data_IF_783484336513
#
_entry.id   IF_783484336513
#
_cell.length_a   1.000
_cell.length_b   1.000
_cell.length_c   1.000
_cell.angle_alpha   90.00
_cell.angle_beta   90.00
_cell.angle_gamma   90.00
#
_symmetry.space_group_name_H-M   'P 1'
#
loop_
_entity.id
_entity.type
_entity.pdbx_description
1 polymer ?
#
# COMPACT_ATOMS: atom_id res chain seq x y z
N UNK A 1 13.98 3.42 27.38
CA UNK A 1 12.58 3.85 26.90
C UNK A 1 13.00 5.59 26.27
N UNK A 2 13.53 5.84 27.07
CA UNK A 2 14.20 7.30 26.33
C UNK A 2 15.20 7.22 24.91
N UNK A 3 15.91 6.61 24.83
CA UNK A 3 16.44 6.31 23.39
C UNK A 3 15.48 6.25 22.64
N UNK A 4 14.45 5.28 22.53
CA UNK A 4 13.84 4.80 21.55
C UNK A 4 12.43 5.71 21.34
N UNK A 5 12.20 7.05 22.22
CA UNK A 5 11.62 8.02 22.26
C UNK A 5 12.10 9.22 20.85
N UNK A 6 13.72 9.35 20.98
CA UNK A 6 14.57 10.10 20.68
C UNK A 6 14.34 9.84 18.51
N UNK A 7 13.82 8.44 18.26
CA UNK A 7 13.87 8.23 17.26
C UNK A 7 12.44 8.28 16.39
N UNK A 8 11.45 8.33 17.82
CA UNK A 8 10.31 8.73 17.22
C UNK A 8 10.19 10.49 17.49
N UNK A 9 10.73 11.10 17.76
CA UNK A 9 11.11 12.50 17.44
C UNK A 9 10.66 12.87 15.76
N UNK A 10 9.64 13.55 15.53
CA UNK A 10 9.42 13.93 14.16
C UNK A 10 10.34 15.43 14.37
N UNK A 11 11.02 15.59 13.23
CA UNK A 11 11.81 16.86 13.26
C UNK A 11 10.61 18.15 12.65
N UNK A 12 10.73 19.17 12.66
CA UNK A 12 10.15 20.40 12.55
C UNK A 12 9.72 20.18 11.01
N UNK A 13 10.42 19.79 9.99
CA UNK A 13 10.10 19.56 8.87
C UNK A 13 8.91 18.60 9.00
N UNK A 14 9.21 17.61 9.35
CA UNK A 14 8.45 16.19 8.93
C UNK A 14 6.97 16.51 9.69
N UNK A 15 7.17 17.33 10.93
CA UNK A 15 5.73 17.81 11.75
C UNK A 15 4.63 18.86 10.65
N UNK A 16 5.36 19.70 9.77
CA UNK A 16 5.03 21.15 8.91
C UNK A 16 4.73 19.95 7.90
N UNK A 17 5.32 19.48 7.40
CA UNK A 17 4.51 18.46 6.04
C UNK A 17 3.42 17.75 6.34
N UNK A 18 3.09 16.86 7.97
CA UNK A 18 1.71 16.53 8.03
C UNK A 18 0.82 17.51 8.45
N UNK A 19 1.03 18.24 8.82
CA UNK A 19 0.14 19.77 9.57
C UNK A 19 -0.15 20.32 7.91
N UNK A 20 0.23 19.98 6.97
CA UNK A 20 -0.15 21.37 6.04
C UNK A 20 -0.70 20.00 4.70
N UNK A 21 -0.71 18.69 5.05
CA UNK A 21 -1.75 17.89 4.63
C UNK A 21 -3.19 18.27 4.73
N UNK A 22 -3.65 18.98 3.23
CA UNK A 22 -4.98 19.21 3.33
C UNK A 22 -6.28 17.73 2.72
N UNK A 23 -7.31 17.64 3.72
CA UNK A 23 -8.19 16.06 3.79
C UNK A 23 -9.62 16.63 3.35
N UNK A 24 -10.32 16.03 3.10
CA UNK A 24 -11.40 15.87 3.18
C UNK A 24 -11.86 15.35 4.26
N UNK A 25 -13.30 15.80 4.76
CA UNK A 25 -13.69 15.05 6.33
C UNK A 25 -13.72 13.92 5.89
N UNK A 26 -13.53 12.89 6.62
CA UNK A 26 -14.07 11.63 6.29
C UNK A 26 -16.01 11.60 6.83
N UNK A 27 -16.43 11.48 6.27
CA UNK A 27 -17.92 10.81 6.70
C UNK A 27 -18.04 10.28 8.31
N UNK A 28 -18.70 11.12 9.16
CA UNK A 28 -18.80 9.91 10.74
C UNK A 28 -19.56 9.01 9.85
N UNK A 29 -18.38 7.40 10.62
CA UNK A 29 -19.06 6.07 10.45
C UNK A 29 -18.54 5.39 9.35
N UNK A 30 -17.33 6.01 8.34
CA UNK A 30 -16.58 5.38 7.48
C UNK A 30 -16.08 4.72 7.94
N UNK A 31 -15.97 2.96 7.60
CA UNK A 31 -15.30 1.97 7.71
C UNK A 31 -13.64 1.76 7.52
N UNK A 32 -13.20 3.22 7.00
CA UNK A 32 -11.61 3.23 6.75
C UNK A 32 -10.81 4.68 7.14
N UNK A 33 -10.01 4.32 7.94
CA UNK A 33 -9.34 5.42 8.99
C UNK A 33 -9.00 6.79 7.39
N UNK A 34 -8.61 7.80 8.34
CA UNK A 34 -7.51 8.71 7.57
C UNK A 34 -6.46 8.45 6.29
N UNK A 35 -5.92 7.13 7.13
CA UNK A 35 -4.22 6.89 6.66
C UNK A 35 -4.71 6.17 5.20
N UNK A 36 -5.57 4.94 5.30
CA UNK A 36 -6.02 4.39 4.33
C UNK A 36 -6.64 4.83 2.93
N UNK A 37 -7.79 6.15 3.40
CA UNK A 37 -8.12 7.09 2.24
C UNK A 37 -6.55 7.64 2.01
N UNK A 38 -5.70 8.52 2.67
CA UNK A 38 -4.72 8.96 2.23
C UNK A 38 -3.84 7.87 1.46
N UNK A 39 -2.93 7.05 1.81
CA UNK A 39 -2.62 6.02 1.62
C UNK A 39 -2.92 5.48 -0.10
N UNK A 40 -4.02 5.14 0.04
CA UNK A 40 -4.37 4.06 -1.14
C UNK A 40 -5.06 5.17 -2.20
N UNK A 41 -5.66 6.32 -1.92
CA UNK A 41 -5.88 7.43 -2.80
C UNK A 41 -5.64 7.14 -4.43
N UNK A 42 -6.19 7.10 -5.42
CA UNK A 42 -5.91 6.42 -6.96
C UNK A 42 -5.62 5.79 -7.53
N UNK A 43 -5.23 4.44 -6.56
CA UNK A 43 -5.29 2.94 -6.58
C UNK A 43 -6.75 2.38 -7.29
N UNK A 44 -6.56 1.78 -8.70
CA UNK A 44 -7.27 1.29 -9.04
C UNK A 44 -7.28 -0.37 -9.32
N UNK A 45 -8.41 -0.94 -8.53
CA UNK A 45 -8.63 -2.27 -9.91
C UNK A 45 -8.79 -2.35 -10.79
N UNK A 46 -7.75 -2.96 -11.65
CA UNK A 46 -7.78 -2.97 -12.99
C UNK A 46 -8.58 -4.67 -13.93
N UNK A 47 -7.91 -5.54 -12.84
CA UNK A 47 -8.49 -7.12 -13.32
C UNK A 47 -8.58 -7.74 -11.92
N UNK A 48 -9.43 -8.73 -12.11
CA UNK A 48 -9.87 -9.74 -10.74
C UNK A 48 -9.86 -11.19 -11.61
N UNK A 49 -9.06 -12.26 -10.94
CA UNK A 49 -9.51 -13.47 -11.23
C UNK A 49 -9.74 -14.23 -9.85
N UNK A 50 -9.92 -15.41 -10.58
CA UNK A 50 -10.37 -16.36 -9.40
C UNK A 50 -9.55 -16.07 -7.74
N UNK A 51 -8.18 -16.02 -7.99
CA UNK A 51 -6.84 -16.14 -6.58
C UNK A 51 -6.34 -14.79 -6.84
N UNK A 52 -6.61 -13.80 -7.54
CA UNK A 52 -6.05 -12.79 -8.05
C UNK A 52 -6.35 -11.31 -7.94
N UNK A 53 -6.24 -10.71 -7.90
CA UNK A 53 -6.39 -8.87 -8.19
C UNK A 53 -5.17 -8.96 -8.47
N UNK A 54 -5.53 -7.76 -9.83
CA UNK A 54 -3.70 -6.24 -10.29
C UNK A 54 -4.88 -5.20 -10.24
N UNK A 55 -4.26 -4.53 -9.33
CA UNK A 55 -4.39 -2.93 -9.60
C UNK A 55 -3.39 -2.17 -10.25
N UNK A 56 -4.09 -0.99 -10.50
CA UNK A 56 -2.47 -0.27 -10.82
C UNK A 56 -2.75 1.22 -9.99
N UNK A 57 -1.30 1.74 -10.26
CA UNK A 57 -1.41 3.09 -9.12
C UNK A 57 -0.10 3.90 -9.53
N UNK A 58 -0.47 5.35 -9.49
CA UNK A 58 0.64 5.67 -9.95
C UNK A 58 1.23 6.79 -8.94
N UNK A 59 2.40 6.64 -8.69
CA UNK A 59 3.21 7.11 -7.58
C UNK A 59 2.51 8.40 -7.61
N UNK A 60 2.30 8.45 -5.95
CA UNK A 60 2.09 10.14 -6.27
C UNK A 60 3.04 10.63 -5.23
N UNK A 61 3.00 12.21 -5.73
CA UNK A 61 4.08 13.19 -4.41
C UNK A 61 4.17 12.70 -3.23
N UNK A 62 2.19 12.76 -2.50
CA UNK A 62 2.45 12.19 -0.93
C UNK A 62 3.05 11.47 -0.44
N UNK A 63 3.30 10.71 -1.44
CA UNK A 63 4.16 9.19 -0.83
C UNK A 63 5.74 8.68 -1.34
N UNK A 64 6.55 10.20 -1.38
CA UNK A 64 7.75 9.94 -1.82
C UNK A 64 8.44 10.21 -0.96
N UNK A 65 9.88 9.72 -0.70
CA UNK A 65 10.92 10.18 -0.05
C UNK A 65 11.55 11.33 -0.15
N UNK A 66 12.18 11.58 0.50
CA UNK A 66 13.35 12.96 -0.15
C UNK A 66 14.42 13.30 -1.09
N UNK A 67 14.30 12.10 -1.74
CA UNK A 67 14.72 11.83 -3.29
C UNK A 67 13.76 11.72 -4.63
N UNK A 68 12.46 11.51 -4.17
CA UNK A 68 11.05 11.47 -5.29
C UNK A 68 11.17 10.46 -5.08
N UNK A 69 11.40 8.99 -4.18
CA UNK A 69 11.23 7.63 -4.47
C UNK A 69 9.68 7.26 -3.67
N UNK A 70 9.42 6.50 -4.16
CA UNK A 70 8.15 5.81 -3.21
C UNK A 70 8.34 5.12 -2.16
N UNK A 71 7.71 5.96 -1.07
CA UNK A 71 8.64 5.52 0.30
C UNK A 71 8.73 4.05 0.90
N UNK A 72 9.59 3.59 1.53
CA UNK A 72 9.46 1.81 1.97
C UNK A 72 7.77 1.84 3.14
N UNK A 73 7.33 2.65 4.20
CA UNK A 73 6.50 2.46 4.48
C UNK A 73 5.17 2.82 3.30
N UNK A 74 4.77 3.09 2.10
CA UNK A 74 3.93 3.36 1.28
C UNK A 74 3.59 2.12 0.62
N UNK A 75 5.16 1.60 0.17
CA UNK A 75 5.30 0.36 -0.65
C UNK A 75 4.37 -0.64 0.08
N UNK A 76 5.09 -1.18 1.61
CA UNK A 76 4.66 -1.88 2.90
C UNK A 76 2.74 -1.30 3.06
N UNK A 77 1.91 -0.20 2.97
CA UNK A 77 0.52 -0.56 2.94
C UNK A 77 0.05 -0.68 1.59
N UNK A 78 0.69 -0.86 0.12
CA UNK A 78 0.53 -0.82 -0.81
C UNK A 78 -0.44 -2.68 -0.84
N UNK A 79 1.50 -3.73 -0.02
CA UNK A 79 1.11 -4.56 -0.16
C UNK A 79 0.26 -4.96 1.07
N UNK A 80 -0.47 -4.55 2.09
CA UNK A 80 -0.91 -4.69 3.14
C UNK A 80 -2.19 -4.94 2.66
N UNK A 81 -2.82 -3.85 1.83
CA UNK A 81 -4.49 -3.27 1.48
C UNK A 81 -4.68 -4.13 0.25
N UNK A 82 -3.70 -4.58 -0.52
CA UNK A 82 -4.16 -5.39 -1.39
C UNK A 82 -3.59 -6.92 -1.38
N UNK A 83 -3.09 -7.12 -0.43
CA UNK A 83 -2.89 -8.33 0.52
C UNK A 83 -4.22 -8.89 1.22
N UNK A 84 -4.95 -8.07 2.18
CA UNK A 84 -6.01 -8.02 2.70
C UNK A 84 -6.77 -8.13 1.66
N UNK A 85 -7.25 -7.24 0.86
CA UNK A 85 -8.19 -7.23 -0.13
C UNK A 85 -8.08 -8.23 -1.17
N UNK A 86 -7.17 -9.75 -1.06
CA UNK A 86 -7.12 -10.58 -2.10
C UNK A 86 -8.16 -11.72 -0.96
N UNK A 87 -8.09 -11.91 0.05
CA UNK A 87 -8.93 -12.98 1.17
C UNK A 87 -10.18 -12.22 1.57
N UNK A 88 -10.29 -11.08 1.45
CA UNK A 88 -11.94 -10.27 1.84
C UNK A 88 -12.94 -10.78 0.79
N UNK A 89 -13.78 -11.83 1.01
CA UNK A 89 -14.81 -12.60 0.86
C UNK A 89 -15.82 -12.36 1.36
N UNK A 90 -16.91 -10.86 0.58
CA UNK A 90 -17.85 -10.82 0.81
C UNK A 90 -19.13 -11.32 2.33
N UNK A 91 -19.48 -10.38 2.67
CA UNK A 91 -20.22 -11.11 3.88
C UNK A 91 -19.49 -11.97 4.99
N UNK A 92 -18.11 -11.65 4.97
CA UNK A 92 -17.47 -12.14 6.32
C UNK A 92 -16.74 -10.82 6.71
N UNK A 93 -16.36 -10.92 8.33
CA UNK A 93 -15.71 -9.65 8.75
C UNK A 93 -14.14 -9.53 8.14
N UNK A 94 -14.17 -8.91 8.31
CA UNK A 94 -12.42 -7.74 7.55
C UNK A 94 -11.14 -8.84 7.99
N UNK A 95 -10.76 -10.01 7.45
CA UNK A 95 -9.09 -10.28 8.38
C UNK A 95 -8.36 -9.26 8.82
N UNK A 96 -7.50 -9.25 9.79
CA UNK A 96 -6.94 -8.68 10.49
C UNK A 96 -5.29 -9.02 9.91
N UNK A 97 -4.45 -8.19 9.65
CA UNK A 97 -2.86 -8.51 9.61
C UNK A 97 -2.25 -9.17 10.81
N UNK A 98 -1.87 -9.92 10.91
CA UNK A 98 -1.25 -11.21 11.77
C UNK A 98 0.54 -10.88 11.57
N UNK A 99 0.95 -10.82 10.11
CA UNK A 99 2.58 -11.02 9.86
C UNK A 99 2.53 -10.71 8.93
N UNK A 100 3.52 -10.23 7.95
CA UNK A 100 4.03 -9.12 7.16
C UNK A 100 5.54 -9.56 6.66
N UNK A 101 6.24 -9.84 5.46
CA UNK A 101 7.47 -10.17 5.28
C UNK A 101 7.67 -9.56 4.14
N UNK A 102 8.30 -8.57 3.60
CA UNK A 102 8.15 -7.78 2.45
C UNK A 102 10.17 -7.49 1.71
N UNK A 103 9.96 -7.94 0.59
CA UNK A 103 11.78 -7.76 -0.37
C UNK A 103 11.67 -6.72 -0.91
N UNK A 104 12.88 -5.63 -1.13
CA UNK A 104 12.66 -4.69 -1.98
C UNK A 104 13.89 -4.95 -2.64
N UNK A 105 13.66 -4.84 -4.03
CA UNK A 105 14.48 -4.88 -5.31
C UNK A 105 15.00 -4.30 -5.91
N UNK A 106 13.87 -3.01 -6.23
CA UNK A 106 14.41 -1.83 -6.98
C UNK A 106 13.37 -0.84 -6.29
N UNK A 107 13.11 0.49 -7.23
CA UNK A 107 12.54 1.82 -6.37
C UNK A 107 11.57 2.41 -7.76
N UNK A 108 10.58 2.88 -7.51
CA UNK A 108 9.45 3.59 -8.16
C UNK A 108 10.02 4.95 -7.72
N UNK A 109 9.88 5.80 -8.47
CA UNK A 109 9.86 7.23 -8.98
C UNK A 109 8.79 8.17 -9.12
N UNK A 110 8.98 9.43 -8.93
CA UNK A 110 8.53 10.56 -9.52
C UNK A 110 9.70 11.37 -10.25
N UNK A 111 9.82 11.29 -11.61
CA UNK A 111 10.82 12.22 -12.14
C UNK A 111 10.73 13.59 -11.76
N UNK A 112 11.54 14.45 -11.25
CA UNK A 112 11.96 15.45 -11.43
C UNK A 112 13.17 16.15 -11.97
N UNK A 113 13.38 15.72 -13.30
CA UNK A 113 13.92 16.33 -13.90
C UNK A 113 13.49 17.67 -14.57
N UNK A 114 14.45 18.52 -14.64
CA UNK A 114 14.72 19.86 -15.00
C UNK A 114 13.25 20.37 -16.45
N UNK A 115 13.85 18.63 -16.81
CA UNK A 115 12.25 18.89 -18.24
C UNK A 115 11.53 18.51 -17.73
N UNK A 116 10.68 17.81 -17.07
CA UNK A 116 9.75 17.40 -17.15
C UNK A 116 8.79 18.24 -15.87
N UNK A 117 9.60 19.21 -15.83
CA UNK A 117 8.72 21.03 -15.57
C UNK A 117 7.94 21.19 -16.52
N UNK A 118 8.33 21.16 -17.97
CA UNK A 118 8.44 21.92 -18.80
C UNK A 118 6.97 20.71 -19.54
N UNK A 119 7.33 19.31 -19.27
CA UNK A 119 6.15 18.66 -19.99
C UNK A 119 4.76 18.01 -18.97
N UNK A 120 5.15 18.38 -17.07
CA UNK A 120 4.39 18.05 -16.45
C UNK A 120 5.37 16.44 -15.74
N UNK A 121 4.92 16.62 -14.39
CA UNK A 121 6.02 15.48 -13.63
C UNK A 121 5.61 13.90 -14.34
N UNK A 122 6.81 13.18 -14.84
CA UNK A 122 6.49 11.61 -15.29
C UNK A 122 6.81 10.72 -14.50
N UNK A 123 5.55 10.22 -13.83
CA UNK A 123 5.32 9.41 -12.27
C UNK A 123 5.15 7.85 -12.92
N UNK A 124 6.23 7.10 -12.30
CA UNK A 124 6.24 5.50 -12.68
C UNK A 124 4.73 5.37 -12.72
N UNK A 125 4.16 4.16 -13.13
CA UNK A 125 2.91 3.48 -13.08
C UNK A 125 3.31 2.25 -12.30
N UNK A 126 2.42 2.23 -11.40
CA UNK A 126 2.92 0.56 -10.69
C UNK A 126 1.36 -0.29 -11.36
N UNK A 127 1.88 -1.69 -11.99
CA UNK A 127 1.51 -2.76 -11.45
C UNK A 127 1.24 -3.17 -10.25
N UNK A 128 0.18 -3.38 -9.64
CA UNK A 128 0.36 -4.66 -7.89
C UNK A 128 -0.47 -5.81 -8.38
N UNK A 129 0.36 -6.84 -7.98
CA UNK A 129 -0.28 -8.08 -7.75
C UNK A 129 -0.55 -8.74 -6.97
N UNK A 130 -1.70 -9.00 -6.40
CA UNK A 130 -2.42 -9.34 -5.18
C UNK A 130 -2.46 -11.27 -5.40
N UNK A 131 -2.19 -12.12 -4.85
CA UNK A 131 -2.65 -13.59 -5.25
C UNK A 131 -2.76 -13.99 -3.55
N UNK A 132 -4.06 -14.68 -3.35
CA UNK A 132 -3.95 -16.07 -2.16
C UNK A 132 -3.34 -17.20 -2.60
N UNK A 133 -2.63 -17.60 -1.41
CA UNK A 133 -1.84 -18.73 -1.65
C UNK A 133 -2.63 -19.74 -0.94
N UNK A 134 -3.25 -19.29 -0.38
CA UNK A 134 -4.74 -20.54 0.02
C UNK A 134 -4.72 -20.11 2.07
N UNK A 135 -5.76 -21.05 2.60
CA UNK A 135 -6.28 -20.60 4.04
C UNK A 135 -6.20 -22.01 4.55
N UNK A 136 -6.37 -22.04 5.52
CA UNK A 136 -6.38 -22.86 6.72
C UNK A 136 -6.72 -22.40 8.31
N UNK A 137 -7.90 -23.10 8.54
CA UNK A 137 -8.88 -22.44 8.99
C UNK A 137 -9.02 -21.00 9.31
N UNK A 138 -8.74 -20.25 10.46
CA UNK A 138 -8.99 -18.45 10.47
C UNK A 138 -8.21 -18.31 9.52
N UNK A 139 -6.31 -18.52 8.99
CA UNK A 139 -5.48 -17.73 8.52
C UNK A 139 -5.40 -17.91 7.61
N UNK A 140 -5.14 -17.11 6.16
CA UNK A 140 -4.87 -16.30 5.04
C UNK A 140 -3.24 -16.08 4.88
N UNK A 141 -3.12 -16.84 3.55
CA UNK A 141 -2.01 -16.51 3.27
C UNK A 141 -2.25 -15.51 1.73
N UNK A 142 -1.74 -14.71 1.81
CA UNK A 142 -1.09 -14.15 0.31
C UNK A 142 -0.02 -13.61 0.07
N UNK A 143 0.38 -13.36 -1.20
CA UNK A 143 2.08 -12.72 -2.11
C UNK A 143 0.92 -11.23 -2.71
N UNK A 144 2.13 -10.95 -2.88
CA UNK A 144 1.84 -9.17 -3.49
C UNK A 144 3.33 -8.95 -4.14
N UNK A 145 3.05 -8.75 -5.53
CA UNK A 145 3.92 -8.50 -6.36
C UNK A 145 3.81 -6.99 -6.60
N UNK A 146 4.77 -6.00 -6.58
CA UNK A 146 4.48 -4.44 -6.86
C UNK A 146 5.77 -4.16 -7.67
N UNK A 147 5.37 -3.99 -8.95
CA UNK A 147 5.59 -3.82 -10.51
C UNK A 147 6.05 -2.73 -10.61
N UNK A 148 7.42 -2.12 -11.72
CA UNK A 148 6.71 -0.91 -12.65
C UNK A 148 6.26 -1.46 -14.03
N UNK A 149 5.06 -1.10 -14.49
CA UNK A 149 4.35 -1.60 -15.31
C UNK A 149 4.74 -1.23 -16.95
N UNK A 150 5.80 -0.15 -16.69
CA UNK A 150 6.06 0.09 -18.42
C UNK A 150 7.14 -0.79 -18.24
N UNK A 151 7.71 -0.94 -17.40
CA UNK A 151 9.85 -1.72 -17.56
C UNK A 151 9.21 -3.31 -17.31
N UNK A 152 8.41 -3.55 -16.62
CA UNK A 152 8.14 -5.05 -15.75
C UNK A 152 8.64 -5.26 -14.61
N UNK A 153 9.96 -4.38 -14.14
CA UNK A 153 10.79 -4.36 -13.45
C UNK A 153 9.81 -4.57 -11.74
N UNK A 154 10.53 -5.35 -11.29
CA UNK A 154 10.37 -6.24 -9.91
C UNK A 154 10.40 -5.01 -9.09
N UNK A 155 9.41 -3.91 -8.39
CA UNK A 155 10.31 -3.13 -7.29
C UNK A 155 10.53 -3.90 -5.51
N UNK A 156 9.46 -4.39 -5.43
CA UNK A 156 8.90 -5.42 -4.06
C UNK A 156 8.16 -6.32 -4.39
N UNK A 157 8.58 -7.30 -3.87
CA UNK A 157 7.61 -8.43 -3.29
C UNK A 157 6.99 -8.70 -1.89
N UNK A 158 5.72 -9.09 -1.23
CA UNK A 158 5.38 -9.00 -0.01
C UNK A 158 4.76 -10.35 -0.08
N UNK A 159 4.83 -10.95 1.33
CA UNK A 159 4.36 -12.20 1.78
C UNK A 159 3.21 -11.63 3.20
N UNK A 160 2.06 -12.09 3.24
CA UNK A 160 0.92 -11.36 4.09
C UNK A 160 -0.17 -12.19 4.98
N UNK A 161 -0.09 -12.30 5.86
CA UNK A 161 -0.66 -13.46 7.19
C UNK A 161 -1.67 -13.10 7.38
N UNK A 162 -2.75 -13.46 7.21
CA UNK A 162 -4.01 -12.74 7.96
C UNK A 162 -4.54 -13.53 8.62
N UNK A 163 -5.42 -13.53 9.73
CA UNK A 163 -6.65 -14.01 10.58
C UNK A 163 -7.63 -13.69 10.42
N UNK A 164 -8.85 -14.17 10.09
CA UNK A 164 -10.36 -13.65 10.39
C UNK A 164 -11.12 -14.76 10.77
N UNK A 165 -12.02 -14.46 11.38
CA UNK A 165 -13.49 -15.63 12.31
C UNK A 165 -14.10 -15.71 11.47
N UNK A 166 -14.04 -16.96 10.93
CA UNK A 166 -15.24 -17.35 9.70
C UNK A 166 -16.31 -18.31 10.45
N UNK A 167 -17.29 -17.92 10.42
CA UNK A 167 -18.63 -18.58 11.47
C UNK A 167 -18.16 -20.66 10.99
N UNK A 168 -18.17 -21.22 11.68
CA UNK A 168 -18.06 -22.24 11.23
C UNK A 168 -19.52 -22.42 10.48
N UNK A 169 -19.71 -23.51 9.37
CA UNK A 169 -21.04 -24.04 9.07
C UNK A 169 -21.76 -24.72 10.34
N UNK A 170 -22.89 -24.57 10.91
CA UNK A 170 -23.81 -24.94 11.98
C UNK A 170 -24.11 -26.43 10.73
#
# INVERSE_FOLDING_TARGET
MEKSQAFLELTQEESDRVSSLDFLPLRTGAEFSFYECYALRGIRVDRLESDRVFCIFKVPPRLTDGEGKLAAGAIANLIDAVGAGCVNVGGHPVNVSVDMSISFHSSAKIDILLYAFFLGYLQDELEIIGQVLGRKGGYSGTSVLVKNKATGELIAEGRHSLFGKYASKM
#
